data_IF_870776066958
#
_entry.id   IF_870776066958
#
_cell.length_a   1.000
_cell.length_b   1.000
_cell.length_c   1.000
_cell.angle_alpha   90.00
_cell.angle_beta   90.00
_cell.angle_gamma   90.00
#
_symmetry.space_group_name_H-M   'P 1'
#
loop_
_entity.id
_entity.type
_entity.pdbx_description
1 polymer ?
#
# COMPACT_ATOMS: atom_id res chain seq x y z
N UNK A 1 4.05 12.97 6.79
CA UNK A 1 4.30 11.41 7.34
C UNK A 1 5.43 11.06 7.43
N UNK A 2 5.85 10.26 8.50
CA UNK A 2 7.08 8.93 8.24
C UNK A 2 6.77 7.71 7.68
N UNK A 3 7.90 7.56 6.99
CA UNK A 3 7.85 6.05 5.87
C UNK A 3 8.03 5.43 7.26
N UNK A 4 6.58 4.21 7.18
CA UNK A 4 6.64 2.61 8.05
C UNK A 4 7.67 1.83 7.02
N UNK A 5 8.12 2.48 5.70
CA UNK A 5 9.36 1.38 5.05
C UNK A 5 10.84 1.11 5.66
N UNK A 6 11.84 0.25 5.50
CA UNK A 6 12.95 0.31 6.75
C UNK A 6 13.57 -0.43 5.14
N UNK A 7 14.97 -0.07 4.88
CA UNK A 7 16.24 -0.23 4.52
C UNK A 7 15.88 -1.44 3.66
N UNK A 8 15.87 -2.41 2.69
CA UNK A 8 15.90 -4.07 2.39
C UNK A 8 17.25 -3.96 2.59
N UNK A 9 18.49 -3.14 2.53
CA UNK A 9 20.11 -3.53 2.44
C UNK A 9 20.52 -3.39 4.09
N UNK A 10 20.11 -2.67 4.99
CA UNK A 10 20.66 -2.01 5.79
C UNK A 10 19.60 -2.23 7.32
N UNK A 11 18.52 -2.51 6.75
CA UNK A 11 17.34 -2.49 7.85
C UNK A 11 17.47 -0.65 8.94
N UNK A 12 17.60 0.65 8.37
CA UNK A 12 17.22 1.56 8.60
C UNK A 12 16.14 1.91 8.03
N UNK A 13 15.58 3.29 9.07
CA UNK A 13 13.93 3.87 8.22
C UNK A 13 14.86 4.53 6.86
N UNK A 14 13.54 4.48 5.99
CA UNK A 14 13.43 5.12 4.89
C UNK A 14 12.53 6.25 4.60
N UNK A 15 13.84 7.33 4.17
CA UNK A 15 13.15 8.85 4.08
C UNK A 15 12.71 8.64 2.80
N UNK A 16 11.34 9.62 2.53
CA UNK A 16 10.61 9.80 1.04
C UNK A 16 11.15 11.18 0.77
N UNK A 17 12.22 11.61 -0.55
CA UNK A 17 13.08 13.04 -0.52
C UNK A 17 12.51 12.79 -2.08
N UNK A 18 11.88 14.16 -2.43
CA UNK A 18 11.37 14.26 -3.73
C UNK A 18 10.84 12.80 -4.52
N UNK A 19 11.69 12.25 -5.09
CA UNK A 19 10.92 11.01 -5.88
C UNK A 19 11.54 9.82 -5.54
N UNK A 20 12.52 9.80 -4.33
CA UNK A 20 13.09 8.66 -4.01
C UNK A 20 13.09 8.29 -2.38
N UNK A 21 13.13 6.76 -1.69
CA UNK A 21 13.45 6.72 -0.80
C UNK A 21 14.58 6.44 -0.21
N UNK A 22 15.59 6.70 0.97
CA UNK A 22 16.73 7.10 0.98
C UNK A 22 17.06 6.89 2.74
N UNK A 23 18.35 5.82 2.64
CA UNK A 23 18.37 5.70 4.22
C UNK A 23 19.19 6.51 4.18
N UNK A 24 19.91 6.57 5.39
CA UNK A 24 20.54 7.45 6.61
C UNK A 24 22.11 6.86 5.90
N UNK A 25 21.91 5.62 5.46
CA UNK A 25 23.49 5.11 5.04
C UNK A 25 23.76 5.11 3.30
N UNK A 26 22.63 5.75 2.84
CA UNK A 26 22.65 6.68 1.22
C UNK A 26 22.11 5.45 0.61
N UNK A 27 21.51 4.08 1.00
CA UNK A 27 20.88 3.38 -0.19
C UNK A 27 19.77 4.05 -0.96
N UNK A 28 19.33 4.24 -1.85
CA UNK A 28 18.31 4.89 -2.24
C UNK A 28 18.07 4.08 -3.40
N UNK A 29 15.82 4.34 -3.25
CA UNK A 29 15.15 3.38 -3.80
C UNK A 29 14.25 4.73 -4.67
N UNK A 30 14.35 4.42 -5.73
CA UNK A 30 13.51 5.41 -6.87
C UNK A 30 11.46 4.94 -6.88
N UNK A 31 10.60 6.03 -6.73
CA UNK A 31 9.49 5.99 -7.15
C UNK A 31 9.37 5.54 -8.08
N UNK A 32 8.52 4.86 -8.65
CA UNK A 32 8.09 4.52 -10.03
C UNK A 32 7.17 5.46 -10.27
N UNK A 33 6.79 5.38 -11.92
CA UNK A 33 6.16 6.79 -12.07
C UNK A 33 4.60 6.39 -11.85
N UNK A 34 3.91 6.08 -11.51
CA UNK A 34 2.73 5.27 -11.20
C UNK A 34 2.81 5.46 -9.39
N UNK A 35 3.70 5.33 -8.84
CA UNK A 35 4.03 5.79 -7.62
C UNK A 35 4.42 5.34 -6.36
N UNK A 36 4.52 3.66 -6.38
CA UNK A 36 4.83 3.01 -5.91
C UNK A 36 6.32 2.73 -5.97
N UNK A 37 7.29 2.25 -4.94
CA UNK A 37 8.98 2.00 -5.01
C UNK A 37 9.07 0.14 -4.68
N UNK A 38 10.17 -0.21 -5.63
CA UNK A 38 10.51 -1.67 -5.58
C UNK A 38 11.59 -2.12 -4.27
N UNK A 39 11.34 -2.15 -3.51
CA UNK A 39 12.42 -2.73 -2.34
C UNK A 39 12.32 -4.38 -2.29
N UNK A 40 12.18 -5.32 -3.19
CA UNK A 40 12.45 -6.31 -3.50
C UNK A 40 13.98 -6.25 -3.94
N UNK A 41 14.80 -6.65 -3.16
CA UNK A 41 16.10 -7.15 -4.13
C UNK A 41 16.27 -7.99 -4.73
N UNK A 42 17.17 -8.06 -6.27
CA UNK A 42 17.14 -8.91 -7.28
C UNK A 42 17.23 -10.14 -6.54
N UNK A 43 18.53 -10.43 -5.43
CA UNK A 43 18.70 -11.72 -4.76
C UNK A 43 17.70 -12.43 -3.63
N UNK A 44 16.55 -11.75 -3.67
CA UNK A 44 15.64 -12.14 -2.38
C UNK A 44 14.66 -12.97 -3.15
N UNK A 45 14.68 -12.67 -4.88
CA UNK A 45 13.22 -13.44 -5.59
C UNK A 45 13.94 -14.66 -5.83
N UNK A 46 12.69 -15.58 -5.48
CA UNK A 46 12.68 -17.13 -5.52
C UNK A 46 12.58 -17.28 -7.11
N UNK A 47 11.89 -16.49 -8.08
CA UNK A 47 11.15 -17.00 -9.49
C UNK A 47 11.86 -14.99 -10.08
N UNK A 48 11.68 -15.01 -11.18
CA UNK A 48 12.01 -14.02 -12.33
C UNK A 48 10.56 -13.27 -11.98
N UNK A 49 9.19 -13.66 -11.77
CA UNK A 49 8.09 -12.75 -11.58
C UNK A 49 7.60 -13.46 -10.56
N UNK A 50 7.54 -12.98 -9.11
CA UNK A 50 7.08 -13.50 -8.28
C UNK A 50 5.28 -13.00 -8.04
N UNK A 51 4.78 -13.61 -7.18
CA UNK A 51 3.35 -13.38 -7.28
C UNK A 51 2.82 -13.17 -8.30
N UNK A 52 1.48 -12.52 -8.13
CA UNK A 52 0.99 -13.01 -8.92
C UNK A 52 0.82 -12.63 -10.14
N UNK A 53 0.61 -13.02 -11.85
CA UNK A 53 0.55 -12.93 -13.19
C UNK A 53 -0.63 -11.56 -13.27
N UNK A 54 -0.33 -11.00 -14.28
CA UNK A 54 -0.94 -10.34 -14.75
C UNK A 54 -2.06 -10.35 -15.25
N UNK A 55 -2.29 -11.81 -16.18
CA UNK A 55 -3.81 -12.54 -16.32
C UNK A 55 -4.54 -13.11 -14.55
N UNK A 56 -4.05 -13.39 -13.40
CA UNK A 56 -4.34 -13.38 -13.26
C UNK A 56 -4.48 -12.29 -12.40
N UNK A 57 -4.09 -11.26 -11.93
CA UNK A 57 -4.83 -9.67 -11.76
C UNK A 57 -5.69 -9.78 -11.82
N UNK A 58 -5.91 -9.37 -13.49
CA UNK A 58 -6.93 -8.98 -14.35
C UNK A 58 -8.36 -9.78 -14.03
N UNK A 59 -8.16 -10.89 -14.25
CA UNK A 59 -9.36 -12.12 -13.50
C UNK A 59 -9.57 -11.82 -11.83
N UNK A 60 -8.84 -11.43 -11.10
CA UNK A 60 -9.40 -10.95 -9.85
C UNK A 60 -9.92 -9.93 -9.75
N UNK A 61 -9.35 -8.80 -10.20
CA UNK A 61 -9.96 -7.10 -10.55
C UNK A 61 -11.36 -7.35 -10.95
N UNK A 62 -11.50 -8.20 -11.97
CA UNK A 62 -12.93 -8.19 -12.89
C UNK A 62 -13.94 -9.51 -11.80
N UNK A 63 -13.73 -9.97 -11.23
CA UNK A 63 -14.45 -10.77 -9.84
C UNK A 63 -14.76 -9.82 -8.64
N UNK A 64 -13.99 -8.82 -8.03
CA UNK A 64 -13.89 -7.62 -7.16
C UNK A 64 -14.80 -6.38 -7.77
N UNK A 65 -14.57 -6.12 -8.35
CA UNK A 65 -15.82 -5.32 -9.10
C UNK A 65 -17.23 -5.66 -9.80
N UNK A 66 -17.34 -6.82 -9.30
CA UNK A 66 -18.80 -7.44 -9.42
C UNK A 66 -19.12 -7.29 -7.79
N UNK A 67 -18.73 -6.68 -7.11
CA UNK A 67 -19.15 -5.99 -6.11
C UNK A 67 -19.59 -7.29 -4.79
N UNK A 68 -18.68 -8.42 -5.28
CA UNK A 68 -19.12 -9.83 -4.16
C UNK A 68 -18.24 -9.16 -3.18
N UNK A 69 -17.32 -8.63 -2.84
CA UNK A 69 -17.11 -8.34 -1.71
C UNK A 69 -17.06 -6.94 -1.05
N UNK A 70 -17.73 -6.10 -1.46
CA UNK A 70 -18.25 -4.78 -1.06
C UNK A 70 -18.63 -4.64 0.53
N UNK A 71 -19.94 -5.67 0.64
CA UNK A 71 -20.03 -5.94 2.41
C UNK A 71 -19.05 -5.78 3.07
N UNK A 72 -18.10 -7.11 2.39
CA UNK A 72 -16.72 -7.42 3.78
C UNK A 72 -15.82 -5.91 3.90
N UNK A 73 -15.86 -5.48 2.55
CA UNK A 73 -14.85 -4.52 2.54
C UNK A 73 -15.26 -3.31 3.29
N UNK A 74 -16.95 -2.86 3.74
CA UNK A 74 -17.65 -1.58 4.24
C UNK A 74 -17.89 -2.32 5.83
N UNK A 75 -17.26 -3.42 6.07
CA UNK A 75 -17.77 -3.66 7.58
C UNK A 75 -15.87 -3.45 8.22
N UNK A 76 -14.80 -4.07 7.04
CA UNK A 76 -13.64 -3.70 7.35
C UNK A 76 -13.51 -2.70 7.91
N UNK A 77 -13.65 -1.65 6.76
CA UNK A 77 -13.69 0.01 6.94
C UNK A 77 -14.63 0.83 8.03
N UNK A 78 -15.41 0.26 8.26
CA UNK A 78 -16.18 0.78 9.88
C UNK A 78 -15.63 0.21 10.81
N UNK A 79 -15.19 -1.25 11.05
CA UNK A 79 -14.06 -1.33 12.31
C UNK A 79 -12.63 -0.58 12.11
N UNK A 80 -11.99 -0.41 11.33
CA UNK A 80 -11.08 0.44 11.42
C UNK A 80 -10.93 1.45 11.44
N UNK A 81 -12.11 2.56 11.03
CA UNK A 81 -12.73 3.53 11.43
C UNK A 81 -13.16 3.94 12.95
N UNK A 82 -14.08 2.78 13.01
CA UNK A 82 -14.28 3.28 14.69
C UNK A 82 -13.26 3.02 15.64
N UNK A 83 -12.16 2.15 15.21
CA UNK A 83 -11.35 1.76 16.23
C UNK A 83 -10.91 2.52 16.23
N UNK A 84 -10.04 3.80 15.01
CA UNK A 84 -9.32 5.23 15.47
C UNK A 84 -10.07 6.12 15.75
N UNK A 85 -11.69 6.18 15.93
CA UNK A 85 -12.49 6.85 16.35
C UNK A 85 -12.57 6.98 18.42
N UNK A 86 -12.27 5.25 18.77
CA UNK A 86 -12.27 5.28 19.82
C UNK A 86 -10.69 5.39 21.00
N UNK A 87 -9.45 5.27 19.73
CA UNK A 87 -8.37 5.56 20.30
C UNK A 87 -7.26 6.65 20.06
N UNK A 88 -8.53 7.87 19.67
CA UNK A 88 -7.51 9.23 18.77
C UNK A 88 -6.56 9.54 19.58
N UNK A 89 -5.31 9.01 19.34
CA UNK A 89 -4.17 10.02 20.23
C UNK A 89 -3.73 10.63 19.07
N UNK A 90 -3.08 11.80 18.89
CA UNK A 90 -2.51 12.85 18.37
C UNK A 90 -1.90 12.83 17.04
N UNK A 91 -1.84 11.67 17.43
CA UNK A 91 -0.50 11.00 16.34
C UNK A 91 -0.46 10.17 15.01
N UNK A 92 -2.01 10.00 14.92
CA UNK A 92 -2.78 9.50 13.60
C UNK A 92 -2.94 8.18 13.96
N UNK A 93 -3.56 7.25 12.53
CA UNK A 93 -3.33 5.49 12.20
C UNK A 93 -2.22 5.21 11.78
N UNK A 94 -1.55 4.44 11.36
CA UNK A 94 -0.89 3.74 10.33
C UNK A 94 -1.66 2.41 9.80
N UNK A 95 -1.74 2.31 9.01
CA UNK A 95 -2.39 1.03 8.20
C UNK A 95 -1.62 0.32 7.20
N UNK A 96 -1.05 -1.03 7.88
CA UNK A 96 -0.54 -1.18 6.32
C UNK A 96 -1.28 -3.06 6.12
N UNK A 97 -1.46 -3.36 5.16
CA UNK A 97 -2.23 -4.47 4.14
C UNK A 97 -1.05 -4.82 3.40
N UNK A 98 -0.80 -6.05 4.19
CA UNK A 98 0.68 -7.26 3.70
C UNK A 98 -0.44 -7.75 2.37
N UNK A 99 -0.08 -8.49 1.97
CA UNK A 99 -0.57 -9.34 0.70
C UNK A 99 -1.55 -8.25 -0.24
N UNK A 100 -1.49 -6.83 -0.69
CA UNK A 100 -2.46 -6.02 -0.83
C UNK A 100 -3.24 -6.19 -2.24
N UNK A 101 -2.13 -7.29 -2.93
CA UNK A 101 -2.67 -7.25 -4.40
C UNK A 101 -3.07 -6.00 -5.48
N UNK A 102 -4.23 -5.65 -5.84
CA UNK A 102 -4.33 -4.57 -6.74
C UNK A 102 -4.51 -3.12 -5.83
N UNK A 103 -4.72 -3.30 -4.35
CA UNK A 103 -5.06 -2.45 -3.48
C UNK A 103 -6.38 -2.13 -3.78
N UNK A 104 -7.63 -3.58 -3.75
CA UNK A 104 -9.10 -3.47 -3.56
C UNK A 104 -9.17 -2.51 -1.85
N UNK A 105 -8.97 -3.63 -1.36
CA UNK A 105 -9.13 -2.55 0.34
C UNK A 105 -8.91 -1.65 0.52
N UNK A 106 -7.56 -1.54 0.34
CA UNK A 106 -7.00 -0.01 0.66
C UNK A 106 -7.64 1.03 -0.28
N UNK A 107 -8.11 1.18 -1.02
CA UNK A 107 -8.41 2.01 -2.24
C UNK A 107 -9.91 2.20 -1.39
N UNK A 108 -10.74 1.58 -0.71
CA UNK A 108 -11.82 1.18 -0.53
C UNK A 108 -11.68 2.00 0.73
N UNK A 109 -11.23 1.81 1.89
CA UNK A 109 -10.85 2.51 2.82
C UNK A 109 -10.65 3.81 2.52
N UNK A 110 -9.60 4.11 1.27
CA UNK A 110 -9.13 5.49 1.10
C UNK A 110 -10.15 6.69 0.81
N UNK A 111 -10.99 5.84 -0.35
CA UNK A 111 -12.36 6.96 -0.42
C UNK A 111 -13.29 6.68 1.39
N UNK A 112 -13.36 6.03 2.00
CA UNK A 112 -14.36 5.95 3.05
C UNK A 112 -13.69 7.35 3.89
N UNK A 113 -12.17 7.21 4.53
CA UNK A 113 -11.64 8.12 5.06
C UNK A 113 -11.89 9.34 4.41
N UNK A 114 -11.84 9.42 3.13
CA UNK A 114 -11.29 10.70 2.48
C UNK A 114 -13.15 11.21 2.39
N UNK A 115 -13.74 10.31 2.20
CA UNK A 115 -14.85 11.25 2.80
C UNK A 115 -16.06 11.39 3.57
N UNK A 116 -15.14 11.40 4.89
CA UNK A 116 -15.07 11.98 6.32
C UNK A 116 -14.55 12.90 6.50
N UNK A 117 -13.51 13.47 5.99
CA UNK A 117 -12.70 14.58 6.37
C UNK A 117 -11.14 13.72 7.10
N UNK A 118 -11.24 12.48 7.25
CA UNK A 118 -10.35 11.77 7.89
C UNK A 118 -8.94 11.61 7.37
N UNK A 119 -8.41 12.12 5.83
CA UNK A 119 -7.20 11.35 5.34
C UNK A 119 -6.20 11.92 6.07
N UNK A 120 -5.76 12.96 6.50
CA UNK A 120 -4.73 13.08 7.50
C UNK A 120 -4.43 12.71 8.49
N UNK A 121 -5.21 12.16 8.52
CA UNK A 121 -5.18 11.27 9.96
C UNK A 121 -5.05 9.65 10.31
N UNK A 122 -4.70 9.52 8.49
CA UNK A 122 -4.45 7.93 8.22
C UNK A 122 -3.08 7.98 7.37
N UNK A 123 -2.58 7.24 7.85
CA UNK A 123 -1.05 6.77 7.06
C UNK A 123 -1.35 4.88 6.23
N UNK A 124 -1.99 5.46 4.89
CA UNK A 124 -2.47 3.86 4.04
C UNK A 124 -0.91 3.36 3.39
N UNK A 125 -0.79 2.01 3.91
CA UNK A 125 0.36 1.39 3.46
C UNK A 125 -0.19 0.10 2.72
N UNK A 126 0.17 -0.27 1.39
CA UNK A 126 0.30 -1.90 0.56
C UNK A 126 1.54 -2.41 0.64
N UNK A 127 2.10 -3.45 0.70
CA UNK A 127 2.84 -4.64 0.32
C UNK A 127 2.03 -5.73 -0.35
N UNK A 128 2.86 -5.67 -1.57
CA UNK A 128 2.96 -7.14 -2.57
C UNK A 128 4.27 -7.64 -3.28
N UNK A 129 4.22 -8.98 -3.36
CA UNK A 129 5.27 -9.21 -3.58
C UNK A 129 5.35 -9.16 -4.98
N UNK A 130 3.96 -9.01 -5.79
CA UNK A 130 3.52 -9.22 -7.79
C UNK A 130 3.51 -7.47 -7.64
N UNK A 131 4.83 -7.68 -8.80
CA UNK A 131 5.61 -5.82 -9.08
C UNK A 131 3.93 -5.48 -9.83
N UNK A 132 3.35 -6.29 -11.04
CA UNK A 132 2.10 -5.94 -11.62
C UNK A 132 0.86 -5.37 -10.70
N UNK A 133 0.30 -6.44 -9.50
CA UNK A 133 -0.37 -6.09 -8.99
C UNK A 133 0.04 -4.29 -8.51
N UNK A 134 0.98 -4.26 -7.49
CA UNK A 134 1.13 -3.32 -6.83
C UNK A 134 1.35 -1.62 -7.93
N UNK A 135 1.69 -2.12 -8.71
CA UNK A 135 1.55 -0.91 -10.22
C UNK A 135 0.24 -0.90 -10.43
N UNK A 136 -0.44 -1.92 -10.06
CA UNK A 136 -2.00 -1.55 -10.53
C UNK A 136 -3.32 -0.73 -9.25
N UNK A 137 -2.31 -1.04 -7.95
CA UNK A 137 -2.62 -0.78 -7.15
C UNK A 137 -2.23 0.66 -6.78
N UNK A 138 -1.16 1.34 -6.93
CA UNK A 138 -0.25 2.89 -7.22
C UNK A 138 -1.68 3.35 -8.20
N UNK A 139 -2.06 2.96 -9.56
CA UNK A 139 -2.88 4.08 -10.11
C UNK A 139 -3.93 4.25 -9.80
N UNK A 140 -4.71 3.00 -9.06
CA UNK A 140 -6.42 3.10 -8.42
C UNK A 140 -6.04 4.24 -7.16
N UNK A 141 -5.26 3.94 -6.17
CA UNK A 141 -5.07 5.22 -5.26
C UNK A 141 -3.86 5.97 -5.13
N UNK A 142 -4.16 6.91 -4.98
CA UNK A 142 -3.14 7.96 -5.02
C UNK A 142 -2.75 8.38 -3.19
N UNK A 143 -3.57 8.31 -2.36
CA UNK A 143 -3.44 8.53 -0.93
C UNK A 143 -2.73 7.45 -0.20
N UNK A 144 -2.99 5.49 -0.76
CA UNK A 144 -1.78 5.23 -0.31
C UNK A 144 -0.70 4.96 -0.86
N UNK A 145 0.27 4.70 0.16
CA UNK A 145 1.58 4.31 -0.62
C UNK A 145 1.92 3.16 -0.40
N UNK A 146 2.25 1.73 -2.06
CA UNK A 146 3.14 0.85 -2.36
C UNK A 146 4.20 0.68 -2.06
N UNK A 147 4.51 -0.52 -2.27
CA UNK A 147 6.00 -1.20 -2.14
C UNK A 147 5.86 -2.53 -2.78
N UNK A 148 6.64 -2.86 -3.66
CA UNK A 148 6.89 -4.31 -3.44
C UNK A 148 8.15 -5.10 -2.96
#
# INVERSE_FOLDING_TARGET
MVSIYMCPVCHLSLDSIERQFVCANGHTFDIAREGYVNLLLAHHKKTSEPGDSKEMIKSRRSFLEKGHYDTLSEELNKTIIGTFCDTAEDDGIQILDVGCGEGFYLWKLSNDVESQGLLDAFGLWGLDISRPAVRHASRRDKFSQFAV
#
